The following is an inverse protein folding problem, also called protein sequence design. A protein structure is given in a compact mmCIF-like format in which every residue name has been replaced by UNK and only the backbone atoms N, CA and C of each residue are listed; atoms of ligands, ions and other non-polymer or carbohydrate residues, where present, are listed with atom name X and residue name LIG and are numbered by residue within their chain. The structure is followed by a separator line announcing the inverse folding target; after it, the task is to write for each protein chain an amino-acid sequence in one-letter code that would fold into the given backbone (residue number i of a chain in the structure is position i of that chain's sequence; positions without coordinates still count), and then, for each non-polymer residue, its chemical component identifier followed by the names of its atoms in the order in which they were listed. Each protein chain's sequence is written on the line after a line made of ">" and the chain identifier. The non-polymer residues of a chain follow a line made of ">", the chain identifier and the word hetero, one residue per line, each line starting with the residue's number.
data_IF_197231003723
#
_entry.id   IF_197231003723
#
_cell.length_a   1.000
_cell.length_b   1.000
_cell.length_c   1.000
_cell.angle_alpha   90.00
_cell.angle_beta   90.00
_cell.angle_gamma   90.00
#
_symmetry.space_group_name_H-M   'P 1'
#
loop_
_entity.id
_entity.type
_entity.pdbx_description
1 polymer ?
#
# COMPACT_ATOMS: atom_id res chain seq x y z
N UNK A 1 -0.22 -14.62 5.96
CA UNK A 1 1.44 -14.24 6.23
C UNK A 1 1.98 -13.98 5.37
N UNK A 2 3.21 -13.14 5.57
CA UNK A 2 3.63 -12.26 4.27
C UNK A 2 4.37 -13.11 3.77
N UNK A 3 4.45 -12.86 2.16
CA UNK A 3 4.93 -13.93 1.22
C UNK A 3 6.63 -13.60 1.05
N UNK A 4 7.33 -14.41 1.02
CA UNK A 4 9.28 -13.68 0.71
C UNK A 4 9.50 -13.91 -0.86
N UNK A 5 10.33 -12.66 -0.53
CA UNK A 5 10.19 -12.17 -2.19
C UNK A 5 12.44 -12.00 -2.35
N UNK A 6 12.17 -12.16 -3.65
CA UNK A 6 13.90 -11.73 -4.19
C UNK A 6 13.94 -10.64 -3.95
N UNK A 7 14.72 -9.88 -3.44
CA UNK A 7 15.02 -8.59 -3.15
C UNK A 7 14.99 -7.71 -4.54
N UNK A 8 14.58 -6.70 -4.18
CA UNK A 8 13.96 -5.86 -5.75
C UNK A 8 13.02 -4.54 -5.48
N UNK A 9 13.52 -3.13 -5.91
CA UNK A 9 13.15 -2.34 -5.68
C UNK A 9 11.37 -2.28 -6.51
N UNK A 10 10.43 -2.85 -5.77
CA UNK A 10 9.19 -2.81 -7.12
C UNK A 10 8.39 -1.58 -6.21
N UNK A 11 7.88 -1.33 -6.71
CA UNK A 11 6.40 0.11 -6.36
C UNK A 11 5.57 -0.70 -5.81
N UNK A 12 5.23 -0.64 -4.76
CA UNK A 12 3.41 -0.71 -4.43
C UNK A 12 2.14 -0.49 -4.87
N UNK A 13 1.45 -1.87 -5.14
CA UNK A 13 0.69 -1.78 -5.95
C UNK A 13 -0.59 -1.44 -4.86
N UNK A 14 -1.50 -0.69 -4.98
CA UNK A 14 -2.92 -0.96 -3.84
C UNK A 14 -3.99 -0.63 -5.14
N UNK A 15 -4.97 -1.07 -4.42
CA UNK A 15 -6.23 -1.50 -4.90
C UNK A 15 -7.38 -1.42 -3.49
N UNK A 16 -8.41 -1.45 -3.45
CA UNK A 16 -9.63 -1.34 -2.66
C UNK A 16 -9.51 -3.38 -2.35
N UNK A 17 -9.56 -3.45 -1.00
CA UNK A 17 -9.77 -4.66 -0.10
C UNK A 17 -10.87 -5.38 -0.73
N UNK A 18 -11.45 -6.55 -1.76
CA UNK A 18 -12.68 -7.42 -2.09
C UNK A 18 -13.00 -7.35 -3.05
N UNK A 19 -12.33 -6.40 -4.48
CA UNK A 19 -13.02 -6.29 -5.68
C UNK A 19 -12.26 -6.73 -6.77
N UNK A 20 -12.27 -6.92 -7.54
CA UNK A 20 -11.92 -7.47 -9.24
C UNK A 20 -11.41 -6.30 -10.07
N UNK A 21 -10.29 -6.53 -10.40
CA UNK A 21 -9.96 -5.53 -10.86
C UNK A 21 -9.79 -5.75 -12.34
N UNK A 22 -10.50 -4.47 -13.55
CA UNK A 22 -10.94 -5.50 -15.10
C UNK A 22 -10.00 -4.06 -15.39
N UNK A 23 -8.92 -5.04 -16.53
CA UNK A 23 -7.80 -4.35 -17.36
C UNK A 23 -8.54 -3.14 -18.34
N UNK A 24 -8.36 -1.61 -18.52
CA UNK A 24 -8.71 -0.65 -19.50
C UNK A 24 -7.47 0.13 -19.69
N UNK A 25 -7.12 -0.21 -21.13
CA UNK A 25 -6.19 0.92 -21.95
C UNK A 25 -6.84 1.99 -22.31
N UNK A 26 -6.34 2.93 -22.35
CA UNK A 26 -6.29 4.53 -23.21
C UNK A 26 -6.47 5.87 -22.62
N UNK A 27 -5.15 6.64 -23.09
CA UNK A 27 -4.96 7.73 -23.17
C UNK A 27 -6.37 8.83 -23.24
N UNK A 28 -5.64 9.59 -22.37
CA UNK A 28 -6.11 10.95 -22.73
C UNK A 28 -5.86 12.53 -21.34
N UNK A 29 -4.65 13.04 -21.37
CA UNK A 29 -4.37 14.02 -20.84
C UNK A 29 -5.38 15.47 -20.35
N UNK A 30 -5.91 14.96 -19.57
CA UNK A 30 -6.81 16.04 -18.59
C UNK A 30 -6.16 16.93 -17.65
N UNK A 31 -5.55 17.72 -17.36
CA UNK A 31 -5.22 18.75 -16.27
C UNK A 31 -6.82 19.27 -15.27
N UNK A 32 -7.22 18.08 -14.65
CA UNK A 32 -8.17 18.52 -13.46
C UNK A 32 -7.35 18.82 -12.28
N UNK A 33 -7.44 19.81 -11.71
CA UNK A 33 -7.04 20.11 -10.30
C UNK A 33 -7.65 18.71 -9.69
N UNK A 34 -6.65 17.79 -9.23
CA UNK A 34 -7.14 16.27 -7.85
C UNK A 34 -7.11 16.98 -6.95
N UNK A 35 -8.53 17.48 -6.90
CA UNK A 35 -8.80 17.72 -5.18
C UNK A 35 -8.44 16.23 -5.23
N UNK A 36 -7.62 16.89 -3.60
CA UNK A 36 -7.32 15.41 -2.88
C UNK A 36 -8.46 14.84 -2.02
N UNK A 37 -8.65 13.89 -3.02
CA UNK A 37 -10.01 12.80 -2.51
C UNK A 37 -9.09 12.22 -0.91
N UNK A 38 -9.39 12.69 0.14
CA UNK A 38 -8.78 11.87 1.31
C UNK A 38 -9.10 10.41 0.74
N UNK A 39 -8.05 9.48 0.66
CA UNK A 39 -7.78 8.12 0.63
C UNK A 39 -8.57 7.49 2.19
N UNK A 40 -8.14 8.00 3.06
CA UNK A 40 -8.63 7.39 4.41
C UNK A 40 -9.77 8.45 5.21
N UNK A 41 -10.37 7.63 5.78
CA UNK A 41 -11.64 8.12 6.26
C UNK A 41 -11.87 7.17 7.83
N UNK A 42 -12.17 8.24 8.59
CA UNK A 42 -12.30 7.73 9.72
C UNK A 42 -13.73 6.56 9.90
N UNK A 43 -13.54 5.62 10.59
CA UNK A 43 -14.46 4.92 10.66
C UNK A 43 -15.12 3.83 9.53
N UNK A 44 -14.55 4.10 8.27
CA UNK A 44 -14.76 2.89 7.36
C UNK A 44 -13.20 2.55 7.15
N UNK A 45 -13.55 1.03 6.52
CA UNK A 45 -12.33 0.14 5.75
C UNK A 45 -10.82 0.90 5.50
N UNK A 46 -9.70 0.64 6.15
CA UNK A 46 -8.48 1.00 5.65
C UNK A 46 -8.36 0.26 4.14
N UNK A 47 -7.70 1.33 3.61
CA UNK A 47 -7.76 0.79 2.05
C UNK A 47 -6.76 -0.07 1.86
N UNK A 48 -6.54 -1.67 1.13
CA UNK A 48 -5.72 -1.95 1.10
C UNK A 48 -4.15 -1.96 0.74
N UNK A 49 -3.44 -2.16 0.68
CA UNK A 49 -1.99 -1.75 -0.11
C UNK A 49 -1.03 -3.51 0.36
N UNK A 50 -0.75 -3.62 -1.12
CA UNK A 50 0.92 -4.18 -0.80
C UNK A 50 2.20 -3.45 -1.09
N UNK A 51 3.11 -3.55 -0.12
CA UNK A 51 4.43 -2.85 0.37
C UNK A 51 5.23 -4.41 0.54
N UNK A 52 6.52 -4.54 -0.75
CA UNK A 52 7.74 -4.96 -0.06
C UNK A 52 8.30 -4.77 1.62
N UNK A 53 8.56 -5.36 1.98
CA UNK A 53 9.08 -5.27 3.51
C UNK A 53 10.15 -6.22 3.47
N UNK A 54 11.11 -5.74 4.75
CA UNK A 54 12.29 -6.53 5.32
C UNK A 54 11.95 -6.77 6.59
N UNK A 55 11.71 -8.10 7.26
CA UNK A 55 11.11 -8.47 8.51
C UNK A 55 11.90 -9.89 8.65
N UNK A 56 12.48 -9.71 9.99
CA UNK A 56 13.45 -10.46 10.24
C UNK A 56 14.23 -11.40 9.59
N UNK A 57 15.25 -10.35 9.01
CA UNK A 57 16.47 -11.02 7.64
C UNK A 57 16.00 -11.13 6.39
N UNK A 58 14.70 -11.01 6.17
CA UNK A 58 14.00 -11.86 4.78
C UNK A 58 13.51 -10.64 4.48
N UNK A 59 13.34 -10.21 2.96
CA UNK A 59 12.20 -9.34 1.83
C UNK A 59 10.87 -10.23 1.90
N UNK A 60 10.16 -9.40 2.16
CA UNK A 60 8.67 -10.21 2.51
C UNK A 60 7.62 -9.21 1.77
N UNK A 61 6.77 -9.38 1.36
CA UNK A 61 5.11 -9.03 0.70
C UNK A 61 4.59 -9.04 1.62
N UNK A 62 4.10 -7.69 2.19
CA UNK A 62 2.85 -7.09 2.88
C UNK A 62 1.64 -6.92 2.76
N UNK A 63 0.41 -7.71 3.08
CA UNK A 63 -0.42 -6.95 2.81
C UNK A 63 -1.08 -6.39 4.03
N UNK A 64 -2.39 -5.61 3.86
CA UNK A 64 -2.98 -5.03 5.17
C UNK A 64 -4.11 -6.21 5.34
N UNK A 65 -4.42 -6.69 4.12
CA UNK A 65 -5.57 -7.60 4.36
C UNK A 65 -4.98 -8.89 5.43
N UNK A 66 -3.88 -8.73 5.46
CA UNK A 66 -3.28 -10.09 6.10
C UNK A 66 -3.37 -10.22 7.64
N UNK A 67 -3.52 -9.07 8.11
CA UNK A 67 -3.98 -8.74 9.63
C UNK A 67 -5.32 -8.34 10.09
N UNK A 68 -6.39 -8.86 9.27
CA UNK A 68 -7.88 -8.80 9.80
C UNK A 68 -8.07 -9.47 10.84
N UNK A 69 -8.83 -8.79 11.82
CA UNK A 69 -9.19 -9.58 13.23
C UNK A 69 -7.73 -9.29 13.65
N UNK A 70 -6.85 -8.59 13.87
CA UNK A 70 -6.07 -8.11 14.86
C UNK A 70 -5.94 -6.89 14.58
N UNK A 71 -5.40 -5.86 15.70
CA UNK A 71 -5.51 -4.88 16.25
C UNK A 71 -3.75 -4.44 15.30
N UNK A 72 -3.91 -2.97 14.60
CA UNK A 72 -2.81 -2.61 14.10
C UNK A 72 -2.44 -1.16 13.37
N UNK A 73 -1.27 -1.03 13.91
CA UNK A 73 -0.58 0.25 14.28
C UNK A 73 -0.21 0.94 13.08
N UNK A 74 -0.11 1.48 12.00
CA UNK A 74 0.27 1.84 10.80
C UNK A 74 1.02 2.82 10.88
N UNK A 75 2.72 3.54 10.91
CA UNK A 75 2.98 4.59 11.22
C UNK A 75 3.89 5.12 9.63
N UNK A 76 4.01 5.79 9.50
CA UNK A 76 4.51 6.72 8.48
C UNK A 76 5.73 7.47 8.85
N UNK A 77 6.81 7.48 8.46
CA UNK A 77 8.07 8.57 8.58
C UNK A 77 9.10 9.38 7.53
N UNK A 78 9.29 10.25 7.41
CA UNK A 78 9.61 10.82 6.63
C UNK A 78 11.00 10.66 5.55
N UNK A 79 11.92 9.71 6.28
CA UNK A 79 12.84 8.58 5.72
C UNK A 79 13.48 7.84 6.51
N UNK A 80 14.83 7.62 6.20
CA UNK A 80 15.62 6.35 7.03
C UNK A 80 16.93 7.42 7.12
N UNK A 81 17.83 7.56 7.96
CA UNK A 81 19.43 8.19 7.73
C UNK A 81 18.61 9.69 7.87
N UNK A 82 18.25 10.09 8.64
CA UNK A 82 17.74 11.76 8.67
C UNK A 82 18.49 12.04 10.41
N UNK A 83 18.46 13.46 10.51
CA UNK A 83 19.25 13.84 11.11
C UNK A 83 18.68 13.91 12.62
N UNK A 84 18.52 13.68 13.93
CA UNK A 84 18.27 13.63 15.43
C UNK A 84 18.28 15.08 15.91
#
# INVERSE_FOLDING_TARGET
>A
MAEEIKAGCARPTGGLVGEPVEEEKTTAQKEEKKEVKSMVMIGRKAPDFMAPGYFQGKFINVHLSDYLGKWVLLCFYPGDFTFV
#
